data_IF_007962194951
#
_entry.id   IF_007962194951
#
_cell.length_a   1.000
_cell.length_b   1.000
_cell.length_c   1.000
_cell.angle_alpha   90.00
_cell.angle_beta   90.00
_cell.angle_gamma   90.00
#
_symmetry.space_group_name_H-M   'P 1'
#
loop_
_entity.id
_entity.type
_entity.pdbx_description
1 polymer ?
#
# COMPACT_ATOMS: atom_id res chain seq x y z
N UNK A 1 43.58 27.58 -21.96
CA UNK A 1 42.72 26.34 -22.63
C UNK A 1 43.26 25.09 -21.99
N UNK A 2 42.24 24.64 -20.94
CA UNK A 2 42.63 23.50 -19.89
C UNK A 2 42.19 22.35 -21.08
N UNK A 3 42.77 21.10 -21.03
CA UNK A 3 41.88 20.27 -21.71
C UNK A 3 41.59 19.54 -20.77
N UNK A 4 40.81 18.72 -21.25
CA UNK A 4 39.11 17.91 -20.66
C UNK A 4 40.02 16.58 -20.04
N UNK A 5 40.12 16.60 -18.68
CA UNK A 5 40.75 15.09 -18.18
C UNK A 5 39.67 14.16 -18.63
N UNK A 6 40.08 13.28 -19.33
CA UNK A 6 39.49 12.12 -19.80
C UNK A 6 39.71 10.89 -18.59
N UNK A 7 38.55 11.29 -17.83
CA UNK A 7 38.52 10.05 -16.50
C UNK A 7 38.44 8.60 -17.18
N UNK A 8 39.57 8.02 -17.15
CA UNK A 8 39.41 6.65 -17.60
C UNK A 8 38.29 5.56 -16.87
N UNK A 9 37.52 5.32 -16.73
CA UNK A 9 36.53 5.16 -15.95
C UNK A 9 37.20 3.10 -15.63
N UNK A 10 37.22 3.05 -14.05
CA UNK A 10 37.54 1.79 -13.79
C UNK A 10 36.73 0.19 -14.45
N UNK A 11 38.03 -0.25 -14.78
CA UNK A 11 37.44 -1.73 -14.99
C UNK A 11 35.77 -1.90 -14.45
N UNK A 12 35.41 -1.65 -13.30
CA UNK A 12 34.18 -2.02 -12.47
C UNK A 12 33.32 -1.07 -13.36
N UNK A 13 33.82 0.20 -13.75
CA UNK A 13 32.50 1.19 -13.87
C UNK A 13 31.95 0.60 -15.40
N UNK A 14 33.05 0.24 -16.25
CA UNK A 14 33.09 -0.23 -17.49
C UNK A 14 32.07 -1.50 -17.65
N UNK A 15 31.79 -2.76 -16.61
CA UNK A 15 31.13 -3.44 -16.72
C UNK A 15 29.86 -3.18 -15.98
N UNK A 16 29.59 -2.47 -15.38
CA UNK A 16 28.53 -0.85 -14.95
C UNK A 16 27.51 -0.70 -15.73
N UNK A 17 28.23 0.03 -16.51
CA UNK A 17 27.78 0.97 -17.68
C UNK A 17 27.27 0.23 -18.96
N UNK A 18 28.17 -1.26 -19.13
CA UNK A 18 27.91 -2.17 -20.24
C UNK A 18 26.35 -3.16 -19.91
N UNK A 19 26.73 -3.22 -18.84
CA UNK A 19 25.02 -3.52 -17.87
C UNK A 19 23.83 -2.81 -18.19
N UNK A 20 24.13 -1.37 -17.68
CA UNK A 20 23.00 -0.41 -17.73
C UNK A 20 22.38 -0.45 -19.35
N UNK A 21 23.04 -0.52 -20.54
CA UNK A 21 22.70 -0.39 -21.77
C UNK A 21 21.76 -1.32 -22.33
N UNK A 22 22.57 -3.05 -21.63
CA UNK A 22 21.45 -3.89 -21.52
C UNK A 22 20.29 -3.66 -21.18
N UNK A 23 20.01 -3.18 -20.36
CA UNK A 23 18.52 -2.90 -19.54
C UNK A 23 17.96 -1.77 -20.34
N UNK A 24 18.03 -1.16 -21.03
CA UNK A 24 17.23 -0.01 -22.10
C UNK A 24 16.40 -0.38 -22.92
N UNK A 25 16.27 -2.16 -23.39
CA UNK A 25 15.71 -2.48 -24.29
C UNK A 25 15.58 -3.76 -24.19
N UNK A 26 15.12 -4.47 -22.89
CA UNK A 26 14.10 -5.46 -23.00
C UNK A 26 13.22 -5.34 -22.10
N UNK A 27 11.46 -5.46 -22.16
CA UNK A 27 10.53 -5.78 -21.65
C UNK A 27 11.15 -7.37 -20.74
N UNK A 28 12.05 -7.29 -20.46
CA UNK A 28 12.54 -8.81 -19.41
C UNK A 28 11.84 -8.93 -17.97
N UNK A 29 10.30 -8.79 -17.72
CA UNK A 29 10.12 -9.03 -16.51
C UNK A 29 10.28 -9.56 -15.59
N UNK A 30 11.32 -10.08 -15.97
CA UNK A 30 12.76 -11.14 -14.71
C UNK A 30 13.51 -10.36 -14.36
N UNK A 31 13.91 -9.19 -14.65
CA UNK A 31 14.99 -8.77 -13.85
C UNK A 31 14.34 -7.73 -13.13
N UNK A 32 12.67 -7.39 -13.21
CA UNK A 32 11.87 -6.38 -12.41
C UNK A 32 11.77 -7.72 -11.08
N UNK A 33 11.46 -8.28 -11.20
CA UNK A 33 11.15 -9.38 -10.03
C UNK A 33 12.28 -9.69 -8.86
N UNK A 34 13.95 -9.58 -9.73
CA UNK A 34 15.01 -9.26 -9.12
C UNK A 34 15.25 -8.15 -8.27
N UNK A 35 14.86 -6.53 -9.19
CA UNK A 35 15.23 -5.25 -8.67
C UNK A 35 14.22 -5.50 -6.83
N UNK A 36 12.95 -6.36 -7.06
CA UNK A 36 12.15 -6.15 -6.43
C UNK A 36 12.25 -7.37 -5.41
N UNK A 37 13.50 -8.25 -5.10
CA UNK A 37 13.58 -9.40 -4.35
C UNK A 37 14.86 -8.45 -3.29
N UNK A 38 15.40 -7.25 -3.79
CA UNK A 38 16.33 -6.84 -3.06
C UNK A 38 16.17 -6.12 -2.44
N UNK A 39 14.44 -5.43 -2.33
CA UNK A 39 14.03 -4.62 -1.70
C UNK A 39 13.03 -5.63 -0.37
N UNK A 40 12.65 -6.32 -0.68
CA UNK A 40 12.27 -7.41 0.32
C UNK A 40 12.95 -7.87 1.69
N UNK A 41 13.46 -6.75 2.34
CA UNK A 41 13.21 -6.75 3.58
C UNK A 41 12.67 -6.11 4.67
N UNK A 42 11.32 -6.31 3.62
CA UNK A 42 10.28 -5.32 4.59
C UNK A 42 9.34 -7.14 4.42
N UNK A 43 8.34 -6.99 5.79
CA UNK A 43 7.23 -7.77 5.97
C UNK A 43 6.32 -7.32 5.07
N UNK A 44 5.90 -7.41 4.31
CA UNK A 44 4.51 -6.60 3.81
C UNK A 44 3.81 -7.95 2.94
N UNK A 45 2.85 -8.67 3.21
CA UNK A 45 2.26 -9.92 2.97
C UNK A 45 1.54 -9.47 1.64
N UNK A 46 1.79 -9.16 0.64
CA UNK A 46 1.29 -8.60 -0.86
C UNK A 46 0.25 -10.18 -1.22
N UNK A 47 -1.10 -10.10 -0.68
CA UNK A 47 -1.77 -10.95 -1.50
C UNK A 47 -2.30 -10.44 -2.81
N UNK A 48 -2.29 -11.50 -4.01
CA UNK A 48 -2.53 -11.11 -5.57
C UNK A 48 -4.01 -11.57 -5.72
N UNK A 49 -4.96 -11.06 -5.57
CA UNK A 49 -6.37 -11.22 -6.49
C UNK A 49 -6.60 -10.54 -7.71
N UNK A 50 -6.79 -11.00 -8.46
CA UNK A 50 -7.27 -10.78 -9.81
C UNK A 50 -6.49 -9.42 -10.56
N UNK A 51 -5.00 -9.47 -10.29
CA UNK A 51 -3.92 -8.68 -11.40
C UNK A 51 -4.05 -7.38 -10.59
N UNK A 52 -4.41 -6.80 -9.72
CA UNK A 52 -4.40 -5.59 -9.32
C UNK A 52 -3.56 -5.26 -8.09
N UNK A 53 -2.64 -4.58 -8.12
CA UNK A 53 -1.37 -4.40 -6.81
C UNK A 53 -2.61 -2.77 -6.26
N UNK A 54 -3.07 -3.54 -4.91
CA UNK A 54 -3.94 -3.20 -4.10
C UNK A 54 -3.49 -2.41 -3.11
N UNK A 55 -2.86 -1.08 -2.92
CA UNK A 55 -2.46 -0.60 -2.15
C UNK A 55 -3.56 -0.18 -0.92
N UNK A 56 -3.28 -1.34 0.22
CA UNK A 56 -4.18 -1.50 1.42
C UNK A 56 -4.61 0.00 1.80
N UNK A 57 -5.01 0.92 1.61
CA UNK A 57 -6.12 2.29 1.77
C UNK A 57 -6.90 1.47 3.05
N UNK A 58 -7.15 2.47 3.95
CA UNK A 58 -8.27 2.34 5.05
C UNK A 58 -9.63 2.54 4.39
N UNK A 59 -9.58 3.21 3.56
CA UNK A 59 -11.16 2.90 2.32
C UNK A 59 -11.67 1.66 2.14
N UNK A 60 -10.65 0.47 1.76
CA UNK A 60 -10.64 -0.56 1.05
C UNK A 60 -11.56 -1.25 2.29
N UNK A 61 -10.43 -1.49 3.05
CA UNK A 61 -10.59 -2.11 4.31
C UNK A 61 -11.93 -2.14 5.20
N UNK A 62 -12.40 -0.54 5.09
CA UNK A 62 -13.75 -0.36 5.96
C UNK A 62 -14.92 -0.80 4.82
N UNK A 63 -14.84 -0.37 3.67
CA UNK A 63 -16.03 -1.48 2.84
C UNK A 63 -15.90 -2.46 2.72
N UNK A 64 -14.49 -3.18 3.02
CA UNK A 64 -14.64 -4.68 2.92
C UNK A 64 -15.61 -5.12 4.50
N UNK A 65 -14.95 -4.63 5.50
CA UNK A 65 -15.32 -5.27 7.04
C UNK A 65 -16.96 -4.67 7.01
N UNK A 66 -17.77 -3.83 6.72
CA UNK A 66 -19.12 -3.34 6.31
C UNK A 66 -19.60 -4.26 5.65
N UNK A 67 -19.11 -4.90 4.28
CA UNK A 67 -19.87 -5.99 3.13
C UNK A 67 -19.42 -6.70 4.07
N UNK A 68 -18.88 -7.38 4.38
CA UNK A 68 -18.82 -8.88 5.38
C UNK A 68 -19.66 -8.86 6.56
N UNK A 69 -19.93 -7.96 6.95
CA UNK A 69 -20.61 -7.57 8.07
C UNK A 69 -22.54 -7.40 7.82
N UNK A 70 -22.92 -7.38 6.30
CA UNK A 70 -23.99 -7.29 5.95
C UNK A 70 -24.67 -6.13 6.19
N UNK A 71 -24.05 -5.10 6.53
CA UNK A 71 -24.74 -3.83 7.06
C UNK A 71 -24.56 -2.66 6.00
N UNK A 72 -25.37 -1.64 6.23
CA UNK A 72 -25.98 -0.28 5.11
C UNK A 72 -24.73 0.65 6.02
N UNK A 73 -24.29 1.59 5.13
CA UNK A 73 -23.61 3.09 5.80
C UNK A 73 -24.25 3.20 6.68
N UNK A 74 -25.93 3.94 6.57
CA UNK A 74 -26.52 4.32 7.73
C UNK A 74 -26.51 3.36 8.87
N UNK A 75 -26.58 1.81 9.10
CA UNK A 75 -26.76 1.45 10.05
C UNK A 75 -25.42 1.29 10.66
N UNK A 76 -24.15 1.32 10.21
CA UNK A 76 -22.72 1.37 10.27
C UNK A 76 -22.60 3.21 11.28
N UNK A 77 -23.32 3.89 10.61
CA UNK A 77 -23.37 4.95 11.35
C UNK A 77 -23.80 5.10 12.32
N UNK A 78 -25.08 4.33 12.50
CA UNK A 78 -25.92 4.77 13.66
C UNK A 78 -25.25 3.67 15.01
N UNK A 79 -24.47 2.60 14.62
CA UNK A 79 -23.61 1.75 15.56
C UNK A 79 -22.50 2.57 16.28
N UNK A 80 -22.20 3.40 15.38
CA UNK A 80 -20.64 4.08 15.63
C UNK A 80 -20.45 5.64 16.33
N UNK A 81 -22.27 6.08 16.30
CA UNK A 81 -22.33 7.11 16.30
C UNK A 81 -21.54 8.41 14.98
N UNK A 82 -21.22 8.16 14.28
CA UNK A 82 -21.04 8.40 12.51
C UNK A 82 -22.23 8.97 12.15
N UNK A 83 -22.10 9.71 11.14
CA UNK A 83 -23.00 10.11 10.54
C UNK A 83 -22.96 9.03 9.09
N UNK A 84 -24.33 8.94 8.61
CA UNK A 84 -23.66 7.76 7.38
C UNK A 84 -23.50 8.53 6.16
N UNK A 85 -23.30 9.89 5.95
CA UNK A 85 -22.78 10.81 4.81
C UNK A 85 -21.02 10.58 4.83
N UNK A 86 -20.73 10.58 6.64
CA UNK A 86 -19.78 10.58 6.64
C UNK A 86 -18.83 9.17 6.98
N UNK A 87 -19.83 8.09 7.16
CA UNK A 87 -19.28 6.65 6.47
C UNK A 87 -18.93 6.50 4.72
N UNK A 88 -19.65 7.07 4.16
CA UNK A 88 -19.90 7.28 2.85
C UNK A 88 -18.48 8.31 2.00
N UNK A 89 -18.09 9.23 2.85
CA UNK A 89 -16.95 9.93 2.44
C UNK A 89 -15.98 9.40 2.60
N UNK A 90 -15.45 8.44 3.98
CA UNK A 90 -14.87 7.64 3.83
C UNK A 90 -14.46 6.32 2.81
N UNK A 91 -15.87 5.96 2.55
CA UNK A 91 -15.66 4.86 1.61
C UNK A 91 -15.32 5.04 -0.04
N UNK A 92 -15.02 6.60 0.25
CA UNK A 92 -15.19 7.32 -1.35
C UNK A 92 -13.67 8.02 -1.25
N UNK A 93 -13.12 7.79 -0.48
CA UNK A 93 -11.86 8.57 -0.27
C UNK A 93 -11.79 10.32 -0.03
N UNK A 94 -13.01 10.79 -0.02
CA UNK A 94 -13.76 12.09 0.22
C UNK A 94 -13.00 12.55 1.38
N UNK A 95 -13.12 12.28 2.65
CA UNK A 95 -12.51 12.58 3.59
C UNK A 95 -12.01 11.92 4.29
N UNK A 96 -10.74 11.96 5.26
CA UNK A 96 -9.96 11.52 6.40
C UNK A 96 -10.69 11.68 7.33
N UNK A 97 -10.86 9.86 7.58
CA UNK A 97 -11.15 10.12 9.23
C UNK A 97 -10.72 10.41 10.60
N UNK A 98 -11.27 11.07 11.44
CA UNK A 98 -10.37 11.41 12.54
C UNK A 98 -10.15 10.46 13.80
N UNK A 99 -9.30 10.79 14.54
CA UNK A 99 -8.67 9.60 15.76
C UNK A 99 -10.15 8.93 16.30
N UNK A 100 -11.12 9.79 16.82
CA UNK A 100 -12.23 9.90 17.72
C UNK A 100 -13.21 8.36 16.70
N UNK A 101 -13.08 8.58 14.88
CA UNK A 101 -14.00 8.01 14.24
C UNK A 101 -13.32 6.49 13.93
N UNK A 102 -12.28 6.66 13.65
CA UNK A 102 -10.93 5.70 13.63
C UNK A 102 -10.80 4.51 14.94
N UNK A 103 -10.93 4.85 16.22
CA UNK A 103 -11.20 4.20 17.46
C UNK A 103 -12.63 3.70 17.45
N UNK A 104 -13.86 4.40 16.84
CA UNK A 104 -14.96 4.04 17.18
C UNK A 104 -15.25 2.94 16.00
N UNK A 105 -14.71 2.94 14.70
CA UNK A 105 -14.95 2.06 13.88
C UNK A 105 -14.00 0.61 14.04
N UNK A 106 -12.61 0.62 14.55
CA UNK A 106 -11.88 -0.77 15.33
C UNK A 106 -12.54 -0.91 16.27
N UNK A 107 -13.04 -0.17 17.02
CA UNK A 107 -13.91 -0.62 18.01
C UNK A 107 -14.99 -2.07 18.08
N UNK A 108 -16.35 -1.23 16.74
CA UNK A 108 -17.18 -2.09 16.44
C UNK A 108 -17.19 -2.63 15.52
N UNK A 109 -15.82 -2.97 14.79
CA UNK A 109 -15.58 -4.25 14.29
C UNK A 109 -14.58 -4.91 14.65
N UNK A 110 -13.91 -4.90 16.22
CA UNK A 110 -13.56 -5.51 17.10
C UNK A 110 -11.54 -6.13 16.29
N UNK A 111 -11.77 -4.52 15.66
CA UNK A 111 -10.18 -5.31 14.62
C UNK A 111 -9.17 -4.35 15.32
N UNK A 112 -7.71 -4.41 15.12
CA UNK A 112 -6.97 -3.42 15.11
C UNK A 112 -6.76 -2.31 14.74
N UNK A 113 -6.60 -1.30 14.92
CA UNK A 113 -6.35 -0.02 14.31
C UNK A 113 -5.45 0.27 13.68
N UNK A 114 -3.93 -0.92 13.65
CA UNK A 114 -2.95 -0.84 12.04
C UNK A 114 -3.72 -1.63 11.55
N UNK A 115 -4.42 -2.59 11.79
CA UNK A 115 -5.31 -3.09 10.26
C UNK A 115 -6.38 -2.26 9.78
N UNK A 116 -7.41 -1.99 10.34
CA UNK A 116 -8.22 -0.62 10.05
C UNK A 116 -7.34 0.16 8.89
N UNK A 117 -6.53 0.76 9.36
CA UNK A 117 -5.64 1.66 8.72
C UNK A 117 -4.44 1.32 7.60
N UNK A 118 -4.68 0.22 7.41
CA UNK A 118 -3.63 -0.67 6.49
C UNK A 118 -1.80 -0.69 7.03
N UNK A 119 -1.93 -1.04 8.74
CA UNK A 119 -0.10 -0.74 8.59
C UNK A 119 0.11 -2.59 9.21
N UNK A 120 -1.08 -3.37 9.49
CA UNK A 120 -0.57 -4.88 9.34
C UNK A 120 -2.07 -5.18 8.90
N UNK A 121 -1.49 -6.55 8.65
CA UNK A 121 -2.67 -7.54 7.80
C UNK A 121 -3.56 -8.39 8.92
N UNK A 122 -2.77 -8.55 10.35
CA UNK A 122 -3.14 -8.74 11.77
C UNK A 122 -4.58 -8.19 12.06
N UNK A 123 -5.49 -8.48 11.93
CA UNK A 123 -6.68 -7.58 12.74
C UNK A 123 -6.74 -7.94 13.87
N UNK A 124 -6.13 -8.91 14.91
CA UNK A 124 -6.68 -9.27 16.32
C UNK A 124 -5.52 -7.82 17.09
N UNK A 125 -6.50 -7.29 18.03
CA UNK A 125 -6.41 -6.34 18.75
C UNK A 125 -5.44 -6.87 20.36
N UNK A 126 -4.15 -6.44 19.69
CA UNK A 126 -2.65 -7.23 20.84
C UNK A 126 -3.34 -5.91 21.90
#
# INVERSE_FOLDING_TARGET
>A
MATDGERRERPSERLLLRAARHYRNRQDIHTIACIVSISYHTRDCVSIVNGEFLLENFTVRLKALRSKSGITQKQLGEATGLSARGIQDYELEQRKPGLDALLALADYFDVSLDYLVGRSDEPERR
#
